data_IF_301805808289
#
_entry.id   IF_301805808289
#
_cell.length_a   1.000
_cell.length_b   1.000
_cell.length_c   1.000
_cell.angle_alpha   90.00
_cell.angle_beta   90.00
_cell.angle_gamma   90.00
#
_symmetry.space_group_name_H-M   'P 1'
#
loop_
_entity.id
_entity.type
_entity.pdbx_description
1 polymer ?
#
# COMPACT_ATOMS: atom_id res chain seq x y z
N UNK A 1 -25.28 -14.58 -12.75
CA UNK A 1 -24.19 -15.41 -11.82
C UNK A 1 -23.03 -13.89 -11.21
N UNK A 2 -23.91 -13.64 -10.10
CA UNK A 2 -23.36 -12.48 -9.59
C UNK A 2 -22.36 -12.72 -8.34
N UNK A 3 -22.08 -13.90 -7.97
CA UNK A 3 -21.19 -14.15 -7.05
C UNK A 3 -20.15 -14.84 -7.66
N UNK A 4 -19.64 -15.47 -9.26
CA UNK A 4 -18.56 -15.38 -9.87
C UNK A 4 -17.03 -14.75 -9.88
N UNK A 5 -17.49 -13.59 -9.72
CA UNK A 5 -16.20 -12.41 -9.36
C UNK A 5 -15.77 -12.50 -7.75
N UNK A 6 -16.59 -12.33 -6.91
CA UNK A 6 -16.09 -12.86 -5.90
C UNK A 6 -15.46 -13.27 -5.06
N UNK A 7 -15.94 -14.90 -5.37
CA UNK A 7 -15.54 -16.01 -5.15
C UNK A 7 -14.28 -16.22 -6.14
N UNK A 8 -13.70 -15.70 -7.15
CA UNK A 8 -12.22 -15.61 -8.14
C UNK A 8 -11.22 -14.59 -7.24
N UNK A 9 -12.08 -13.42 -6.40
CA UNK A 9 -10.88 -12.44 -5.37
C UNK A 9 -10.86 -13.02 -4.37
N UNK A 10 -11.72 -13.96 -3.88
CA UNK A 10 -11.24 -14.61 -2.96
C UNK A 10 -10.46 -15.63 -2.88
N UNK A 11 -10.30 -16.38 -3.92
CA UNK A 11 -8.94 -17.62 -4.57
C UNK A 11 -8.01 -16.92 -4.35
N UNK A 12 -7.89 -16.04 -5.41
CA UNK A 12 -6.95 -14.91 -5.53
C UNK A 12 -6.10 -14.41 -3.89
N UNK A 13 -6.91 -14.06 -3.39
CA UNK A 13 -6.50 -13.33 -1.79
C UNK A 13 -5.81 -14.50 -0.83
N UNK A 14 -6.44 -15.78 -1.00
CA UNK A 14 -6.20 -16.95 -0.36
C UNK A 14 -4.61 -17.81 -0.82
N UNK A 15 -4.25 -17.12 -2.25
CA UNK A 15 -3.14 -17.58 -2.78
C UNK A 15 -2.25 -16.66 -2.71
N UNK A 16 -2.46 -15.35 -2.56
CA UNK A 16 -1.33 -14.12 -2.19
C UNK A 16 -1.09 -14.55 -0.56
N UNK A 17 -1.89 -14.35 0.29
CA UNK A 17 -1.47 -14.73 1.48
C UNK A 17 -0.54 -16.03 1.56
N UNK A 18 -1.26 -16.88 0.71
CA UNK A 18 0.08 -18.22 0.97
C UNK A 18 1.64 -17.98 0.27
N UNK A 19 1.46 -17.24 -0.80
CA UNK A 19 2.54 -17.14 -1.32
C UNK A 19 3.95 -16.05 -0.40
N UNK A 20 2.78 -15.06 -0.01
CA UNK A 20 3.17 -14.17 1.12
C UNK A 20 4.34 -15.21 2.47
N UNK A 21 3.31 -15.68 2.97
CA UNK A 21 4.04 -16.83 4.05
C UNK A 21 5.28 -17.78 3.59
N UNK A 22 4.76 -18.53 2.36
CA UNK A 22 5.93 -18.99 1.76
C UNK A 22 7.05 -18.45 1.34
N UNK A 23 7.18 -17.20 0.83
CA UNK A 23 8.15 -16.57 0.82
C UNK A 23 8.46 -15.85 2.16
N UNK A 24 8.26 -15.43 3.07
CA UNK A 24 8.70 -15.38 4.32
C UNK A 24 9.66 -16.01 4.91
N UNK A 25 8.31 -17.58 4.75
CA UNK A 25 9.90 -18.50 5.44
C UNK A 25 11.41 -18.49 4.19
N UNK A 26 10.77 -18.62 2.64
CA UNK A 26 12.09 -18.64 1.93
C UNK A 26 13.55 -17.22 2.05
N UNK A 27 13.09 -16.91 2.44
CA UNK A 27 13.36 -15.11 2.31
C UNK A 27 14.06 -15.39 3.93
N UNK A 28 13.24 -15.81 5.13
CA UNK A 28 14.49 -16.11 6.29
C UNK A 28 15.52 -17.01 6.19
N UNK A 29 15.33 -18.32 5.77
CA UNK A 29 15.97 -19.57 5.63
C UNK A 29 17.11 -19.01 4.35
N UNK A 30 16.88 -18.71 3.21
CA UNK A 30 18.18 -17.98 2.55
C UNK A 30 18.89 -16.76 2.91
N UNK A 31 18.27 -16.24 4.13
CA UNK A 31 19.32 -15.20 4.59
C UNK A 31 20.06 -15.86 5.66
N UNK A 32 19.79 -16.48 6.58
CA UNK A 32 20.83 -17.61 7.51
C UNK A 32 21.40 -18.35 7.05
N UNK A 33 21.07 -19.00 5.72
CA UNK A 33 21.79 -20.31 4.88
C UNK A 33 22.72 -18.98 4.37
N UNK A 34 22.14 -18.18 3.64
CA UNK A 34 23.66 -17.26 2.69
C UNK A 34 24.89 -16.74 4.02
N UNK A 35 24.20 -16.29 5.52
CA UNK A 35 25.10 -15.97 6.06
C UNK A 35 25.93 -16.85 6.98
N UNK A 36 25.21 -18.01 7.02
CA UNK A 36 26.45 -19.26 7.71
C UNK A 36 27.41 -19.64 6.49
N UNK A 37 27.24 -19.60 4.91
CA UNK A 37 28.11 -19.99 4.60
C UNK A 37 28.84 -19.16 3.75
N UNK A 38 28.46 -18.23 3.77
CA UNK A 38 29.57 -16.49 3.49
C UNK A 38 30.68 -16.43 4.78
N UNK A 39 30.07 -15.82 5.67
CA UNK A 39 30.44 -15.19 6.53
C UNK A 39 31.15 -15.87 8.15
N UNK A 40 30.37 -17.44 8.03
CA UNK A 40 30.44 -18.11 9.19
C UNK A 40 29.76 -17.84 10.50
N UNK A 41 30.23 -18.34 11.61
CA UNK A 41 28.97 -18.12 13.66
C UNK A 41 29.63 -16.75 13.72
N UNK A 42 31.35 -16.24 14.12
CA UNK A 42 31.61 -15.65 14.37
C UNK A 42 32.10 -13.97 14.47
N UNK A 43 31.29 -13.97 13.22
CA UNK A 43 30.69 -12.35 12.61
C UNK A 43 29.64 -12.04 12.93
N UNK A 44 28.82 -12.84 13.72
CA UNK A 44 26.91 -12.16 14.32
C UNK A 44 27.45 -11.47 14.96
N UNK A 45 28.50 -10.50 15.57
CA UNK A 45 28.52 -9.34 15.65
C UNK A 45 28.16 -7.95 14.85
N UNK A 46 27.49 -8.22 13.49
CA UNK A 46 27.08 -7.20 12.45
C UNK A 46 25.42 -7.13 13.03
N UNK A 47 24.96 -6.16 11.50
CA UNK A 47 23.73 -4.95 11.59
C UNK A 47 22.51 -6.51 11.37
N UNK A 48 22.77 -7.55 12.47
CA UNK A 48 21.80 -8.79 12.85
C UNK A 48 20.31 -7.80 13.41
N UNK A 49 20.61 -6.63 14.31
CA UNK A 49 19.93 -5.71 14.71
C UNK A 49 19.26 -5.33 13.53
N UNK A 50 19.37 -4.47 12.75
CA UNK A 50 18.22 -4.30 11.64
C UNK A 50 17.80 -5.31 11.11
N UNK A 51 18.29 -6.64 11.11
CA UNK A 51 17.77 -7.39 10.64
C UNK A 51 15.93 -7.71 10.86
N UNK A 52 16.54 -8.09 12.38
CA UNK A 52 15.41 -8.26 13.60
C UNK A 52 14.31 -6.64 13.41
N UNK A 53 15.05 -5.89 13.36
CA UNK A 53 14.53 -4.09 13.16
C UNK A 53 13.28 -4.73 11.94
N UNK A 54 13.58 -5.37 10.63
CA UNK A 54 12.65 -5.65 9.60
C UNK A 54 11.63 -6.53 10.04
N UNK A 55 11.73 -7.06 10.98
CA UNK A 55 10.34 -8.14 11.38
C UNK A 55 9.41 -7.48 11.76
N UNK A 56 9.07 -5.77 12.27
CA UNK A 56 8.21 -5.24 13.05
C UNK A 56 7.10 -4.82 11.53
N UNK A 57 7.63 -3.99 11.12
CA UNK A 57 7.03 -3.48 9.64
C UNK A 57 6.53 -4.92 8.80
N UNK A 58 7.10 -5.81 8.67
CA UNK A 58 7.12 -6.92 7.95
C UNK A 58 5.64 -8.09 8.83
N UNK A 59 6.14 -7.92 9.69
CA UNK A 59 4.14 -8.41 11.14
C UNK A 59 3.34 -7.37 10.71
N UNK A 60 3.61 -6.08 10.77
CA UNK A 60 2.34 -5.07 10.88
C UNK A 60 1.90 -5.57 9.52
N UNK A 61 2.79 -5.26 8.21
CA UNK A 61 1.87 -5.35 7.24
C UNK A 61 1.17 -6.82 6.22
N UNK A 62 2.46 -8.20 7.18
CA UNK A 62 1.23 -8.90 7.30
C UNK A 62 0.03 -9.13 7.69
N UNK A 63 -0.02 -8.97 8.96
CA UNK A 63 -1.41 -8.54 9.59
C UNK A 63 -2.19 -7.62 9.07
N UNK A 64 -1.97 -6.88 8.88
CA UNK A 64 -2.53 -5.85 7.77
C UNK A 64 -3.18 -6.59 6.67
N UNK A 65 -2.36 -7.04 5.70
CA UNK A 65 -2.68 -7.87 4.37
C UNK A 65 -3.34 -8.64 4.52
N UNK A 66 -3.25 -9.26 5.57
CA UNK A 66 -4.53 -11.04 6.29
C UNK A 66 -5.21 -10.39 6.94
N UNK A 67 -5.86 -9.17 7.65
CA UNK A 67 -6.92 -8.85 8.22
C UNK A 67 -7.69 -8.45 6.76
N UNK A 68 -7.41 -7.56 5.45
CA UNK A 68 -8.43 -7.48 4.38
C UNK A 68 -8.47 -7.92 3.62
N UNK A 69 -7.49 -8.91 3.15
CA UNK A 69 -7.50 -10.06 2.52
C UNK A 69 -8.05 -11.70 2.58
N UNK A 70 -8.71 -11.56 3.72
CA UNK A 70 -8.82 -13.19 4.12
C UNK A 70 -10.56 -13.39 3.86
N UNK A 71 -10.87 -13.89 2.98
CA UNK A 71 -12.84 -14.20 2.94
C UNK A 71 -13.48 -14.59 3.86
N UNK A 72 -13.70 -13.96 4.33
CA UNK A 72 -15.10 -13.98 5.39
C UNK A 72 -16.56 -15.00 5.31
N UNK A 73 -16.00 -16.46 5.82
CA UNK A 73 -17.03 -17.35 5.29
C UNK A 73 -18.28 -17.66 6.70
N UNK A 74 -19.33 -17.77 6.39
CA UNK A 74 -20.30 -18.29 7.41
C UNK A 74 -19.81 -19.87 7.96
N UNK A 75 -20.32 -19.58 9.25
CA UNK A 75 -19.61 -20.67 9.75
C UNK A 75 -20.58 -22.04 9.90
N UNK A 76 -21.49 -21.84 9.60
CA UNK A 76 -22.87 -22.83 9.48
C UNK A 76 -23.19 -23.62 8.39
N UNK A 77 -23.03 -22.55 6.92
CA UNK A 77 -23.02 -22.65 5.76
C UNK A 77 -22.05 -23.11 4.61
N UNK A 78 -20.98 -22.51 5.28
CA UNK A 78 -19.61 -22.41 4.39
C UNK A 78 -19.92 -21.68 3.70
N UNK A 79 -21.25 -20.66 3.35
CA UNK A 79 -21.42 -19.51 2.07
C UNK A 79 -20.22 -18.14 2.37
N UNK A 80 -19.57 -17.98 1.54
CA UNK A 80 -18.92 -16.62 1.10
C UNK A 80 -19.90 -14.95 1.35
N UNK A 81 -19.79 -14.68 2.58
CA UNK A 81 -20.11 -13.63 3.29
C UNK A 81 -19.92 -11.92 2.58
N UNK A 82 -18.30 -12.47 2.65
CA UNK A 82 -17.20 -10.92 2.49
C UNK A 82 -16.32 -11.44 1.56
N UNK A 83 -15.64 -11.41 0.43
CA UNK A 83 -14.29 -11.53 -0.11
C UNK A 83 -13.36 -11.20 0.26
N UNK A 84 -13.19 -10.22 1.19
CA UNK A 84 -12.43 -9.33 1.43
C UNK A 84 -11.89 -8.46 0.59
N UNK A 85 -11.24 -7.63 0.60
CA UNK A 85 -10.20 -6.46 -0.55
C UNK A 85 -9.38 -7.38 -0.93
N UNK A 86 -9.12 -6.62 -2.50
CA UNK A 86 -8.60 -7.44 -3.25
C UNK A 86 -7.58 -6.99 -3.23
N UNK A 87 -6.26 -7.93 -2.58
CA UNK A 87 -4.56 -7.20 -2.30
C UNK A 87 -3.87 -7.42 -3.84
N UNK A 88 -4.48 -7.80 -5.04
CA UNK A 88 -4.06 -7.12 -5.73
C UNK A 88 -4.11 -5.96 -6.99
N UNK A 89 -4.98 -5.05 -5.95
CA UNK A 89 -5.74 -3.53 -5.96
C UNK A 89 -4.56 -2.78 -6.13
N UNK A 90 -4.08 -1.67 -7.36
CA UNK A 90 -3.32 -0.71 -7.07
C UNK A 90 -3.43 0.40 -6.12
N UNK A 91 -2.82 0.66 -5.64
CA UNK A 91 -2.44 2.27 -4.47
C UNK A 91 -2.08 1.35 -3.28
N UNK A 92 -2.81 1.36 -2.37
CA UNK A 92 -2.00 0.83 -0.49
C UNK A 92 -1.57 -0.17 -0.55
N UNK A 93 -2.35 -1.33 -1.02
CA UNK A 93 -1.56 -2.62 -1.16
C UNK A 93 -0.24 -3.07 -2.25
N UNK A 94 -0.24 -2.47 -2.71
CA UNK A 94 0.63 -2.40 -4.17
C UNK A 94 2.07 -1.90 -2.87
N UNK A 95 2.15 -1.01 -2.22
CA UNK A 95 2.91 -0.52 -1.36
C UNK A 95 3.66 -1.09 -0.08
N UNK A 96 2.50 -2.44 0.67
CA UNK A 96 2.41 -3.00 1.07
C UNK A 96 3.14 -4.36 0.72
N UNK A 97 3.16 -4.57 -0.78
CA UNK A 97 4.05 -5.85 -1.39
C UNK A 97 5.69 -5.22 -1.86
N UNK A 98 5.46 -3.91 -2.02
CA UNK A 98 6.71 -3.32 -2.77
C UNK A 98 7.81 -3.39 -1.45
N UNK A 99 7.07 -2.87 -0.27
CA UNK A 99 8.04 -2.82 1.26
C UNK A 99 8.03 -4.17 1.61
N UNK A 100 7.20 -5.21 1.14
CA UNK A 100 7.87 -6.19 1.88
C UNK A 100 8.69 -7.18 1.34
N UNK A 101 8.75 -7.08 -0.14
CA UNK A 101 9.64 -7.05 -1.59
C UNK A 101 11.00 -6.78 -1.40
N UNK A 102 11.19 -5.69 -0.97
CA UNK A 102 12.47 -4.84 -1.11
C UNK A 102 13.03 -4.78 0.52
N UNK A 103 12.18 -5.18 1.66
CA UNK A 103 12.70 -6.00 2.68
C UNK A 103 13.36 -7.24 2.59
N UNK A 104 12.68 -8.29 1.68
CA UNK A 104 13.51 -9.76 1.47
C UNK A 104 14.61 -9.37 0.37
N UNK A 105 14.87 -8.99 -0.43
CA UNK A 105 15.55 -8.57 -1.06
C UNK A 105 16.79 -7.40 -0.46
N UNK A 106 16.49 -6.96 0.45
CA UNK A 106 17.75 -6.31 1.72
C UNK A 106 18.42 -7.37 2.77
N UNK A 107 17.04 -8.38 2.95
CA UNK A 107 17.75 -9.13 4.12
C UNK A 107 19.12 -10.24 2.73
N UNK A 108 18.72 -10.85 1.96
CA UNK A 108 19.49 -11.47 0.89
C UNK A 108 20.13 -10.67 0.36
N UNK A 109 20.19 -9.51 0.07
CA UNK A 109 20.79 -8.93 -0.38
C UNK A 109 22.04 -8.19 0.52
N UNK A 110 21.62 -8.31 1.45
CA UNK A 110 22.88 -8.13 2.85
C UNK A 110 23.77 -8.83 3.35
N UNK A 111 23.21 -10.43 3.00
CA UNK A 111 23.98 -11.56 3.29
C UNK A 111 24.49 -11.74 2.11
N UNK A 112 24.63 -11.64 1.08
CA UNK A 112 25.61 -11.53 -0.46
C UNK A 112 26.46 -10.13 -0.35
N UNK A 113 25.92 -9.03 -0.21
CA UNK A 113 26.56 -7.82 -0.65
C UNK A 113 27.87 -6.96 0.43
N UNK A 114 27.24 -7.40 1.72
CA UNK A 114 27.34 -7.01 2.72
C UNK A 114 26.58 -5.72 3.32
N UNK A 115 26.61 -4.95 4.64
CA UNK A 115 25.90 -4.06 5.72
C UNK A 115 25.74 -3.06 4.73
N UNK A 116 25.93 -2.48 4.12
CA UNK A 116 25.93 -1.16 3.04
C UNK A 116 24.59 -1.32 2.53
N UNK A 117 23.96 -2.34 1.77
CA UNK A 117 22.37 -2.78 1.57
C UNK A 117 21.37 -2.23 2.57
N UNK A 118 21.58 -2.16 4.09
CA UNK A 118 20.97 -1.62 4.79
C UNK A 118 20.55 0.20 4.39
N UNK A 119 21.70 0.88 4.19
CA UNK A 119 21.85 1.93 3.84
C UNK A 119 20.00 2.60 2.70
N UNK A 120 20.17 1.39 1.65
CA UNK A 120 19.34 1.64 0.62
C UNK A 120 17.91 1.49 1.20
N UNK A 121 17.62 0.42 2.42
CA UNK A 121 16.52 0.37 3.20
C UNK A 121 16.20 1.27 3.64
N UNK A 122 16.70 2.40 4.17
CA UNK A 122 16.55 3.59 5.02
C UNK A 122 15.98 4.35 4.10
N UNK A 123 15.99 4.77 2.80
CA UNK A 123 15.13 5.36 1.81
C UNK A 123 13.76 4.94 2.12
N UNK A 124 12.75 3.80 2.37
CA UNK A 124 11.96 3.44 2.25
C UNK A 124 11.31 4.49 3.40
N UNK A 125 11.65 4.34 4.58
CA UNK A 125 10.97 5.08 6.45
C UNK A 125 11.20 6.27 6.13
N UNK A 126 12.43 6.49 5.33
CA UNK A 126 12.62 8.14 5.15
C UNK A 126 11.60 8.49 4.01
N UNK A 127 11.11 8.07 2.88
CA UNK A 127 10.44 8.38 1.83
C UNK A 127 8.79 8.75 2.30
N UNK A 128 8.41 7.61 2.96
CA UNK A 128 7.22 7.79 3.95
C UNK A 128 7.26 8.88 5.29
N UNK A 129 8.32 8.91 5.80
CA UNK A 129 8.49 10.11 6.56
C UNK A 129 8.56 11.80 6.14
N UNK A 130 8.95 11.45 4.96
CA UNK A 130 8.59 12.47 3.83
C UNK A 130 7.09 12.73 3.26
N UNK A 131 6.55 11.99 2.90
CA UNK A 131 5.28 12.28 2.52
C UNK A 131 4.29 12.62 3.63
N UNK A 132 4.91 12.22 4.98
CA UNK A 132 3.78 12.71 6.34
C UNK A 132 3.74 13.82 6.53
N UNK A 133 5.50 13.84 6.49
CA UNK A 133 5.58 15.69 6.89
C UNK A 133 5.31 16.60 5.65
N UNK A 134 5.46 16.66 4.59
CA UNK A 134 4.71 17.00 3.67
C UNK A 134 3.24 17.08 3.57
N UNK A 135 2.34 16.20 3.89
CA UNK A 135 0.98 16.01 3.85
C UNK A 135 0.18 16.60 5.05
N UNK A 136 0.77 16.20 6.46
CA UNK A 136 0.22 16.40 7.56
C UNK A 136 1.21 17.57 8.46
N UNK A 137 2.24 17.82 8.50
CA UNK A 137 3.18 18.41 9.16
C UNK A 137 3.01 19.97 8.50
N UNK A 138 3.89 19.53 7.17
CA UNK A 138 3.65 21.00 6.64
C UNK A 138 2.65 22.16 6.18
N UNK A 139 1.73 21.63 6.14
CA UNK A 139 0.09 22.40 6.19
C UNK A 139 -0.45 23.17 7.35
N UNK A 140 0.18 22.15 8.76
CA UNK A 140 0.31 22.71 9.88
C UNK A 140 1.17 23.37 10.34
N UNK A 141 2.41 23.71 10.12
CA UNK A 141 3.01 25.15 10.53
C UNK A 141 3.27 25.98 8.95
N UNK A 142 3.01 25.84 7.89
CA UNK A 142 3.29 26.95 7.32
C UNK A 142 1.86 27.33 6.73
N UNK A 143 0.57 26.98 6.96
CA UNK A 143 -0.28 27.52 6.74
C UNK A 143 -1.02 28.74 7.31
N UNK A 144 -0.24 29.16 7.40
CA UNK A 144 -0.30 30.74 7.99
C UNK A 144 -0.51 32.18 7.11
N UNK A 145 -0.08 31.67 5.76
CA UNK A 145 -0.21 32.51 4.73
C UNK A 145 -0.12 32.01 3.47
N UNK A 146 -1.15 31.86 2.54
CA UNK A 146 -1.17 32.09 1.07
C UNK A 146 -0.92 31.18 0.68
N UNK A 147 -1.21 30.25 -0.09
CA UNK A 147 -1.33 29.58 -1.88
C UNK A 147 0.06 29.08 -1.79
N UNK A 148 0.23 28.08 -2.53
CA UNK A 148 1.08 27.53 -3.65
C UNK A 148 0.96 25.72 -3.45
N UNK A 149 0.88 25.30 -4.83
CA UNK A 149 -0.09 24.11 -5.15
C UNK A 149 1.01 22.77 -5.46
N UNK A 150 0.38 21.46 -4.94
CA UNK A 150 1.27 20.13 -5.30
C UNK A 150 0.47 19.81 -6.20
N UNK A 151 -0.14 19.71 -7.50
CA UNK A 151 0.03 18.93 -8.29
C UNK A 151 1.11 18.06 -8.73
N UNK A 152 1.27 17.30 -9.26
CA UNK A 152 0.26 15.70 -9.45
C UNK A 152 0.91 14.64 -9.48
N UNK A 153 0.83 13.43 -9.83
CA UNK A 153 1.35 11.87 -9.88
C UNK A 153 0.96 10.89 -8.86
N UNK A 154 -0.25 10.44 -8.86
CA UNK A 154 -0.88 9.53 -9.43
C UNK A 154 -2.72 9.75 -9.84
N UNK A 155 -2.99 10.02 -10.83
CA UNK A 155 -4.47 9.88 -11.01
C UNK A 155 -5.55 9.58 -10.23
N UNK A 156 -6.57 9.92 -9.50
CA UNK A 156 -7.89 10.20 -9.47
C UNK A 156 -8.28 11.84 -10.55
N UNK A 157 -8.97 11.24 -11.40
CA UNK A 157 -9.83 12.56 -11.88
C UNK A 157 -10.73 12.98 -10.78
N UNK A 158 -9.93 13.56 -10.19
CA UNK A 158 -11.51 14.59 -9.40
C UNK A 158 -11.25 16.10 -10.54
N UNK A 159 -11.97 15.47 -11.95
CA UNK A 159 -12.64 16.41 -12.31
C UNK A 159 -13.95 16.42 -11.77
N UNK A 160 -14.63 17.54 -12.02
CA UNK A 160 -16.08 17.77 -11.73
C UNK A 160 -16.67 17.08 -12.26
N UNK A 161 -17.47 16.16 -11.13
CA UNK A 161 -18.54 15.22 -11.37
C UNK A 161 -18.55 15.03 -12.83
N UNK A 162 -19.45 14.13 -13.16
CA UNK A 162 -19.84 13.76 -14.77
C UNK A 162 -20.96 14.73 -14.44
N UNK A 163 -21.59 14.86 -13.21
CA UNK A 163 -23.01 15.66 -13.38
C UNK A 163 -22.75 16.80 -13.32
N UNK A 164 -22.01 17.83 -12.94
CA UNK A 164 -21.19 19.31 -12.65
C UNK A 164 -20.79 19.71 -14.43
N UNK A 165 -19.87 18.49 -14.66
CA UNK A 165 -19.88 18.91 -16.39
C UNK A 165 -20.63 19.03 -17.19
N UNK A 166 -22.05 18.03 -17.26
CA UNK A 166 -22.62 18.06 -18.08
C UNK A 166 -24.20 19.33 -17.34
N UNK A 167 -24.38 20.01 -15.93
CA UNK A 167 -24.44 21.24 -15.68
C UNK A 167 -23.81 22.48 -16.41
N UNK A 168 -22.10 22.20 -16.06
CA UNK A 168 -21.87 23.45 -16.61
C UNK A 168 -22.00 23.66 -18.85
N UNK A 169 -22.01 22.27 -18.73
CA UNK A 169 -21.79 22.32 -20.51
C UNK A 169 -24.01 22.55 -20.88
N UNK A 170 -24.87 22.59 -19.98
CA UNK A 170 -26.32 23.16 -19.75
C UNK A 170 -26.71 24.61 -19.99
N UNK A 171 -25.35 24.58 -18.90
CA UNK A 171 -25.59 26.60 -18.53
C UNK A 171 -24.73 27.16 -19.94
N UNK A 172 -23.39 26.80 -20.32
CA UNK A 172 -22.76 27.54 -21.53
C UNK A 172 -23.78 27.38 -22.77
N UNK A 173 -25.10 26.30 -23.01
CA UNK A 173 -25.34 26.34 -24.03
C UNK A 173 -26.87 27.32 -24.16
N UNK A 174 -26.86 27.94 -22.66
CA UNK A 174 -27.98 29.16 -22.79
C UNK A 174 -29.41 28.51 -22.40
N UNK A 175 -30.01 27.33 -21.71
CA UNK A 175 -31.40 26.41 -21.21
C UNK A 175 -31.43 27.75 -20.27
N UNK A 176 -32.55 27.77 -20.28
CA UNK A 176 -33.37 29.39 -19.94
C UNK A 176 -33.90 28.39 -18.27
N UNK A 177 -33.85 27.30 -18.38
CA UNK A 177 -34.40 26.34 -17.26
C UNK A 177 -33.44 26.56 -15.63
N UNK A 178 -32.11 26.22 -16.68
CA UNK A 178 -30.83 26.71 -15.03
C UNK A 178 -30.89 28.02 -14.70
N UNK A 179 -31.58 29.38 -15.19
CA UNK A 179 -31.28 30.57 -14.94
C UNK A 179 -32.41 30.49 -13.86
N UNK A 180 -33.37 29.94 -14.07
CA UNK A 180 -34.58 30.21 -12.61
C UNK A 180 -34.08 29.61 -11.21
N UNK A 181 -33.24 28.68 -11.24
CA UNK A 181 -32.62 28.07 -9.93
C UNK A 181 -31.54 28.79 -9.22
N UNK A 182 -31.09 29.73 -9.81
CA UNK A 182 -30.38 30.44 -9.34
C UNK A 182 -30.84 31.88 -9.15
N UNK A 183 -32.14 32.04 -9.00
CA UNK A 183 -32.96 33.66 -8.41
C UNK A 183 -33.37 33.20 -7.28
N UNK A 184 -34.01 31.61 -6.97
CA UNK A 184 -34.80 31.28 -5.89
C UNK A 184 -33.79 31.44 -4.55
N UNK A 185 -32.28 30.99 -4.73
CA UNK A 185 -31.39 30.86 -3.79
C UNK A 185 -31.28 32.15 -2.94
N UNK A 186 -31.68 33.06 -2.99
CA UNK A 186 -31.35 34.26 -2.11
C UNK A 186 -32.21 34.36 -0.92
#
# INVERSE_FOLDING_TARGET
MANASAKKVAAQNEVAIRNLQMGMLVANALYWVLRLLLRGPLLARGPTSLYILTFIPTVVLYRHLTSIGLPRKEPKTGALISPGEDLNQSGITEWCWDIIYVTWGCAVGSSLLGNWVWWLYLVIPGYAAFKIYTKFVGPMFFNKSGSAPVEDTTAAPSGPSKRQQKLQQRADKGDPRVKQQQVRSK
#
